data_IF_277096542792
#
_entry.id   IF_277096542792
#
_cell.length_a   1.000
_cell.length_b   1.000
_cell.length_c   1.000
_cell.angle_alpha   90.00
_cell.angle_beta   90.00
_cell.angle_gamma   90.00
#
_symmetry.space_group_name_H-M   'P 1'
#
loop_
_entity.id
_entity.type
_entity.pdbx_description
1 polymer ?
#
# COMPACT_ATOMS: atom_id res chain seq x y z
N UNK A 1 3.59 -16.23 1.74
CA UNK A 1 3.85 -15.03 0.79
C UNK A 1 2.69 -13.25 1.68
N UNK A 2 1.71 -14.07 1.89
CA UNK A 2 0.60 -12.83 2.37
C UNK A 2 1.54 -12.34 3.15
N UNK A 3 1.85 -12.19 4.55
CA UNK A 3 2.80 -11.35 5.34
C UNK A 3 4.22 -10.56 4.93
N UNK A 4 4.37 -11.09 3.91
CA UNK A 4 5.95 -10.71 2.89
C UNK A 4 5.74 -9.15 1.90
N UNK A 5 4.23 -9.51 1.04
CA UNK A 5 3.62 -8.65 0.59
C UNK A 5 3.03 -7.46 1.77
N UNK A 6 2.32 -8.21 2.29
CA UNK A 6 1.89 -6.84 3.50
C UNK A 6 3.11 -5.99 3.82
N UNK A 7 4.26 -6.71 4.12
CA UNK A 7 5.13 -6.34 4.77
C UNK A 7 5.94 -4.69 4.00
N UNK A 8 6.05 -5.39 2.65
CA UNK A 8 6.58 -4.80 1.36
C UNK A 8 5.78 -3.15 1.08
N UNK A 9 4.68 -3.90 1.27
CA UNK A 9 3.04 -2.68 1.09
C UNK A 9 3.66 -1.23 2.26
N UNK A 10 3.82 -1.95 3.42
CA UNK A 10 3.38 -1.33 4.50
C UNK A 10 4.78 -0.15 5.09
N UNK A 11 5.92 -0.99 4.73
CA UNK A 11 7.42 -0.20 4.57
C UNK A 11 7.40 0.79 3.53
N UNK A 12 7.30 0.16 2.02
CA UNK A 12 7.11 1.15 0.78
C UNK A 12 6.18 2.41 1.40
N UNK A 13 5.43 2.74 1.67
CA UNK A 13 4.41 3.07 1.80
C UNK A 13 4.63 4.35 3.08
N UNK A 14 5.69 3.69 4.35
CA UNK A 14 5.92 4.17 5.61
C UNK A 14 7.46 5.12 5.08
N UNK A 15 8.21 4.11 3.97
CA UNK A 15 9.27 4.97 3.40
C UNK A 15 9.36 6.33 2.64
N UNK A 16 7.81 6.55 2.14
CA UNK A 16 7.07 8.05 1.63
C UNK A 16 6.89 8.45 2.77
N UNK A 17 6.27 8.21 3.79
CA UNK A 17 5.58 8.93 5.01
C UNK A 17 7.32 9.58 5.41
N UNK A 18 8.31 9.18 5.87
CA UNK A 18 9.66 8.92 6.13
C UNK A 18 9.76 10.20 5.42
N UNK A 19 10.21 10.15 4.02
CA UNK A 19 10.29 11.49 2.88
C UNK A 19 9.71 12.79 3.34
N UNK A 20 8.35 12.50 3.20
CA UNK A 20 7.65 13.68 3.11
C UNK A 20 7.79 14.25 4.69
N UNK A 21 7.48 13.80 6.00
CA UNK A 21 7.50 13.90 7.07
C UNK A 21 8.99 14.72 7.40
N UNK A 22 10.35 14.31 6.55
CA UNK A 22 11.40 14.93 6.72
C UNK A 22 11.68 16.35 6.29
N UNK A 23 10.72 16.50 5.00
CA UNK A 23 10.27 18.00 4.36
C UNK A 23 9.54 19.28 5.59
N UNK A 24 8.63 18.63 5.49
CA UNK A 24 7.53 19.03 6.11
C UNK A 24 6.92 19.14 7.53
N UNK A 25 8.21 18.78 8.37
CA UNK A 25 8.51 18.55 10.04
C UNK A 25 7.02 17.97 10.34
N UNK A 26 6.16 17.39 9.58
CA UNK A 26 4.76 16.83 10.39
C UNK A 26 4.67 15.79 9.96
N UNK A 27 3.40 14.71 10.74
CA UNK A 27 2.73 13.52 10.03
C UNK A 27 1.74 13.67 10.03
N UNK A 28 0.97 15.20 9.67
CA UNK A 28 -0.54 14.93 9.40
C UNK A 28 -0.55 14.71 7.80
N UNK A 29 -2.14 14.05 7.62
CA UNK A 29 -2.67 13.54 6.78
C UNK A 29 -2.43 15.10 5.38
N UNK A 30 -3.01 16.30 6.18
CA UNK A 30 -2.62 17.45 5.18
C UNK A 30 -1.69 17.78 4.92
N UNK A 31 -0.52 17.87 5.37
CA UNK A 31 0.80 18.07 4.88
C UNK A 31 1.27 17.33 3.70
N UNK A 32 0.14 16.63 3.24
CA UNK A 32 0.57 15.27 1.84
C UNK A 32 -0.35 16.66 1.03
N UNK A 33 -0.94 17.57 1.15
CA UNK A 33 -1.48 18.33 -0.08
C UNK A 33 -0.83 19.08 -1.13
N UNK A 34 -1.09 18.49 -2.15
CA UNK A 34 -0.52 18.98 -3.79
C UNK A 34 0.97 18.25 -4.05
N UNK A 35 1.62 17.45 -3.13
CA UNK A 35 2.17 16.36 -2.90
C UNK A 35 2.76 15.70 -4.35
N UNK A 36 1.88 15.80 -5.71
CA UNK A 36 2.11 15.59 -6.98
C UNK A 36 2.80 16.66 -7.07
N UNK A 37 2.52 18.05 -7.12
CA UNK A 37 3.03 19.12 -7.59
C UNK A 37 4.61 19.35 -7.45
N UNK A 38 5.01 18.90 -6.29
CA UNK A 38 6.92 18.87 -6.31
C UNK A 38 7.17 17.68 -6.03
N UNK A 39 6.75 16.67 -5.74
CA UNK A 39 7.48 15.04 -5.29
C UNK A 39 6.78 14.25 -6.25
N UNK A 40 6.41 14.12 -7.55
CA UNK A 40 5.25 13.20 -8.20
C UNK A 40 5.71 12.19 -8.16
N UNK A 41 6.69 11.64 -8.00
CA UNK A 41 7.46 10.42 -7.44
C UNK A 41 6.95 9.71 -6.27
N UNK A 42 6.88 10.22 -5.35
CA UNK A 42 6.79 10.13 -3.71
C UNK A 42 5.26 10.06 -4.30
N UNK A 43 4.31 10.59 -4.82
CA UNK A 43 2.86 10.88 -4.72
C UNK A 43 2.45 9.30 -5.82
N UNK A 44 3.04 8.81 -6.96
CA UNK A 44 2.59 7.79 -7.20
C UNK A 44 2.73 7.09 -6.54
N UNK A 45 3.82 6.62 -5.69
CA UNK A 45 4.63 5.40 -5.27
C UNK A 45 3.44 5.40 -4.13
N UNK A 46 2.93 6.50 -3.49
CA UNK A 46 2.01 6.56 -2.21
C UNK A 46 1.37 6.00 -2.22
N UNK A 47 0.58 6.06 -3.96
CA UNK A 47 -1.32 5.69 -4.35
C UNK A 47 -0.73 4.16 -4.82
N UNK A 48 0.21 4.02 -5.42
CA UNK A 48 0.00 2.48 -5.76
C UNK A 48 0.33 1.48 -4.54
N UNK A 49 1.20 2.16 -2.92
CA UNK A 49 1.26 1.48 -2.17
C UNK A 49 -0.27 1.73 -1.16
N UNK A 50 -1.00 2.46 -0.84
CA UNK A 50 -2.58 2.82 -0.33
C UNK A 50 -3.14 2.16 -0.99
N UNK A 51 -3.58 2.15 -2.96
CA UNK A 51 -3.99 1.21 -2.81
C UNK A 51 -4.02 -0.26 -3.31
N UNK A 52 -2.90 -0.82 -2.83
CA UNK A 52 -2.37 -2.22 -2.61
C UNK A 52 -2.76 -2.62 -1.34
N UNK A 53 -2.92 -1.81 -0.33
CA UNK A 53 -3.72 -1.97 0.57
C UNK A 53 -4.49 -2.60 0.37
N UNK A 54 -5.44 -1.25 -0.11
CA UNK A 54 -7.10 -1.23 -0.26
C UNK A 54 -7.06 -2.79 -0.70
N UNK A 55 -6.12 -3.20 -1.65
CA UNK A 55 -6.76 -3.95 -2.22
C UNK A 55 -7.06 -4.86 -3.84
N UNK A 56 -7.07 -3.16 -3.96
CA UNK A 56 -7.31 -2.84 -5.78
C UNK A 56 -6.82 -3.59 -6.93
N UNK A 57 -7.10 -4.23 -7.64
CA UNK A 57 -6.84 -5.40 -8.99
C UNK A 57 -5.98 -4.42 -9.62
N UNK A 58 -4.93 -4.46 -10.40
CA UNK A 58 -3.83 -5.50 -10.68
C UNK A 58 -2.80 -5.80 -9.48
N UNK A 59 -2.82 -5.03 -8.27
CA UNK A 59 -1.93 -4.94 -7.23
C UNK A 59 -1.66 -6.10 -6.40
N UNK A 60 -0.41 -6.21 -5.44
CA UNK A 60 -0.11 -7.11 -4.92
C UNK A 60 -1.19 -8.23 -3.45
N UNK A 61 -2.08 -6.54 -3.19
CA UNK A 61 -2.85 -6.68 -1.87
C UNK A 61 -4.25 -7.09 -2.49
N UNK A 62 -4.79 -7.40 -3.82
CA UNK A 62 -5.84 -7.87 -4.07
C UNK A 62 -5.71 -9.64 -4.07
N UNK A 63 -4.86 -9.94 -4.40
CA UNK A 63 -4.47 -11.39 -4.48
C UNK A 63 -4.19 -11.31 -3.20
N UNK A 64 -3.19 -11.15 -2.10
CA UNK A 64 -3.29 -11.56 -0.94
C UNK A 64 -4.89 -11.59 -0.44
N UNK A 65 -5.68 -10.59 -0.20
CA UNK A 65 -7.14 -10.71 0.32
C UNK A 65 -7.65 -12.13 -0.47
N UNK A 66 -8.08 -12.11 -1.53
CA UNK A 66 -8.52 -13.45 -2.47
C UNK A 66 -7.67 -14.76 -1.63
N UNK A 67 -6.86 -14.94 -1.29
CA UNK A 67 -6.21 -16.00 -0.71
C UNK A 67 -6.59 -16.21 0.91
N UNK A 68 -7.15 -15.08 1.39
CA UNK A 68 -7.55 -14.94 2.55
C UNK A 68 -8.69 -15.47 3.05
N UNK A 69 -9.85 -15.13 1.73
CA UNK A 69 -11.10 -15.12 1.77
C UNK A 69 -11.46 -16.33 1.30
N UNK A 70 -10.94 -16.74 0.03
CA UNK A 70 -10.66 -18.63 -0.06
C UNK A 70 -10.75 -19.13 1.42
N UNK A 71 -9.32 -19.05 1.75
CA UNK A 71 -8.95 -20.07 3.15
C UNK A 71 -10.33 -19.95 4.20
N UNK A 72 -11.17 -18.65 4.30
CA UNK A 72 -12.03 -18.47 5.11
C UNK A 72 -13.33 -19.26 4.53
N UNK A 73 -13.62 -19.55 3.66
CA UNK A 73 -14.69 -19.89 2.95
C UNK A 73 -14.86 -21.57 2.71
N UNK A 74 -13.88 -22.08 2.66
CA UNK A 74 -12.97 -23.32 2.96
C UNK A 74 -12.97 -23.99 4.24
N UNK A 75 -13.11 -23.08 4.91
CA UNK A 75 -12.77 -23.54 6.33
C UNK A 75 -14.26 -23.96 6.77
N UNK A 76 -15.64 -23.73 6.16
CA UNK A 76 -16.96 -23.82 5.99
C UNK A 76 -17.81 -23.61 7.66
N UNK A 77 -17.04 -22.84 8.42
CA UNK A 77 -17.28 -23.08 9.41
C UNK A 77 -18.46 -21.52 9.88
N UNK A 78 -19.21 -21.02 10.94
CA UNK A 78 -20.20 -19.80 10.96
C UNK A 78 -18.77 -18.99 11.48
N UNK A 79 -18.44 -19.31 11.91
CA UNK A 79 -17.07 -18.19 12.60
C UNK A 79 -16.54 -17.74 11.00
N UNK A 80 -16.06 -18.62 10.71
CA UNK A 80 -15.08 -18.57 9.12
C UNK A 80 -16.04 -17.11 8.48
N UNK A 81 -17.42 -17.28 8.15
CA UNK A 81 -17.69 -16.77 7.46
C UNK A 81 -18.21 -15.39 8.28
N UNK A 82 -18.37 -15.21 9.44
CA UNK A 82 -18.39 -14.02 10.59
C UNK A 82 -17.12 -13.35 10.11
N UNK A 83 -15.71 -13.71 10.49
CA UNK A 83 -14.46 -13.19 10.02
C UNK A 83 -14.21 -12.75 8.58
N UNK A 84 -14.97 -13.42 7.59
CA UNK A 84 -14.73 -13.03 6.25
C UNK A 84 -15.87 -11.66 6.03
N UNK A 85 -17.14 -11.65 6.76
CA UNK A 85 -17.54 -10.47 6.10
C UNK A 85 -16.98 -9.57 7.34
N UNK A 86 -16.73 -9.59 8.68
CA UNK A 86 -15.80 -8.52 9.49
C UNK A 86 -14.54 -7.95 8.15
N UNK A 87 -13.58 -8.84 7.47
CA UNK A 87 -12.87 -8.41 6.88
C UNK A 87 -12.88 -8.20 5.63
N UNK A 88 -14.30 -8.71 4.90
CA UNK A 88 -14.94 -7.26 3.80
C UNK A 88 -15.23 -6.06 4.24
N UNK A 89 -16.10 -5.83 4.95
CA UNK A 89 -16.72 -4.38 5.74
C UNK A 89 -14.93 -3.30 6.23
N UNK A 90 -14.32 -4.40 6.66
CA UNK A 90 -12.63 -3.30 7.33
C UNK A 90 -12.31 -3.34 5.74
N UNK A 91 -12.20 -3.79 4.79
CA UNK A 91 -11.68 -3.18 3.57
C UNK A 91 -11.93 -2.19 2.86
N UNK A 92 -13.93 -2.27 3.09
CA UNK A 92 -14.18 -1.02 2.54
C UNK A 92 -13.67 -0.13 3.04
N UNK A 93 -13.72 -0.01 4.50
CA UNK A 93 -12.90 1.23 5.60
C UNK A 93 -11.93 1.75 5.35
N UNK A 94 -11.10 0.80 5.20
CA UNK A 94 -9.74 0.75 4.55
C UNK A 94 -9.74 1.63 3.50
N UNK A 95 -10.52 1.27 2.02
CA UNK A 95 -10.20 1.56 0.38
C UNK A 95 -10.56 3.45 1.27
N UNK A 96 -11.73 3.83 2.02
CA UNK A 96 -12.37 5.26 2.00
C UNK A 96 -10.86 6.02 2.40
N UNK A 97 -9.97 5.57 3.55
CA UNK A 97 -9.21 5.71 3.76
C UNK A 97 -7.73 6.37 3.33
N UNK A 98 -7.83 4.88 2.22
CA UNK A 98 -6.60 5.10 1.68
C UNK A 98 -7.05 6.09 0.60
N UNK A 99 -8.16 6.41 -0.31
CA UNK A 99 -8.43 7.26 -1.33
C UNK A 99 -8.51 8.53 -0.50
N UNK A 100 -8.85 9.00 0.96
CA UNK A 100 -8.76 9.81 1.35
C UNK A 100 -7.18 10.80 1.47
N UNK A 101 -6.14 10.00 1.36
CA UNK A 101 -4.83 9.95 1.84
C UNK A 101 -3.89 10.46 -0.14
N UNK A 102 -4.67 9.45 -1.12
CA UNK A 102 -4.54 10.23 -2.52
C UNK A 102 -5.27 11.16 -2.71
N UNK A 103 -6.06 11.50 -2.47
CA UNK A 103 -7.02 12.92 -3.11
C UNK A 103 -6.27 13.75 -2.27
N UNK A 104 -6.33 13.83 -0.97
CA UNK A 104 -5.10 14.83 -0.70
C UNK A 104 -3.80 15.34 -1.37
N UNK A 105 -3.27 14.21 -1.62
CA UNK A 105 -2.15 14.35 -2.28
C UNK A 105 -2.10 14.70 -3.93
N UNK A 106 -3.04 14.56 -4.53
CA UNK A 106 -3.61 14.98 -6.19
C UNK A 106 -5.04 15.98 -6.39
N UNK A 107 -5.32 16.36 -5.27
CA UNK A 107 -6.28 17.55 -5.88
C UNK A 107 -6.20 18.44 -4.07
N UNK A 108 -5.80 18.51 -3.65
CA UNK A 108 -5.69 19.56 -2.40
C UNK A 108 -3.99 20.35 -2.95
N UNK A 109 -4.42 21.95 -2.51
CA UNK A 109 -3.24 22.54 -3.02
C UNK A 109 -2.21 22.33 -1.65
N UNK A 110 -0.97 22.94 -2.10
CA UNK A 110 0.32 22.91 -1.34
C UNK A 110 -0.13 24.12 -0.31
N UNK A 111 -0.14 23.50 1.03
CA UNK A 111 -0.38 24.04 1.84
C UNK A 111 0.40 25.15 2.31
N UNK A 112 1.82 24.92 2.21
CA UNK A 112 2.61 26.35 2.67
C UNK A 112 2.67 27.05 0.90
N UNK A 113 2.47 26.49 0.21
CA UNK A 113 2.57 26.81 -1.64
C UNK A 113 4.56 26.70 -1.69
N UNK A 114 5.05 25.73 -0.82
CA UNK A 114 6.88 25.67 -0.94
C UNK A 114 6.38 24.43 -1.82
N UNK A 115 6.77 24.56 -2.84
CA UNK A 115 7.20 23.33 -4.17
C UNK A 115 8.52 22.76 -4.41
N UNK A 116 9.56 22.71 -3.25
CA UNK A 116 10.86 22.83 -3.50
C UNK A 116 10.79 21.47 -3.72
N UNK A 117 12.06 20.32 -3.86
CA UNK A 117 11.53 19.27 -4.00
C UNK A 117 11.58 18.19 -2.79
N UNK A 118 11.73 17.19 -2.22
CA UNK A 118 11.68 15.95 -1.41
C UNK A 118 12.84 15.65 -1.55
N UNK A 119 14.29 16.03 -0.56
CA UNK A 119 14.94 15.40 -0.49
C UNK A 119 15.26 13.85 -0.01
N UNK A 120 15.53 12.83 -0.97
CA UNK A 120 15.28 11.62 -0.38
C UNK A 120 16.25 10.73 -0.96
N UNK A 121 16.76 10.05 0.72
CA UNK A 121 17.86 9.29 0.77
C UNK A 121 17.98 8.37 0.22
N UNK A 122 19.73 8.51 -0.59
CA UNK A 122 19.82 6.74 -1.42
C UNK A 122 19.23 5.64 -0.74
N UNK A 123 19.33 5.90 0.55
CA UNK A 123 18.83 4.07 1.48
C UNK A 123 17.47 3.98 1.12
N UNK A 124 16.72 5.31 1.13
CA UNK A 124 15.08 5.33 1.19
C UNK A 124 14.64 4.86 -0.16
N UNK A 125 15.56 5.80 -1.26
CA UNK A 125 15.11 5.24 -2.64
C UNK A 125 15.47 3.77 -3.10
N UNK A 126 16.41 2.61 -2.38
CA UNK A 126 16.63 1.85 -2.46
C UNK A 126 15.36 0.82 -2.01
N UNK A 127 14.73 1.15 -0.53
CA UNK A 127 13.63 0.82 -0.06
C UNK A 127 12.28 1.10 -0.93
N UNK A 128 12.27 2.19 -1.07
CA UNK A 128 10.97 2.56 -2.30
C UNK A 128 11.16 0.98 -3.84
N UNK A 129 12.52 1.31 -4.40
CA UNK A 129 12.59 0.70 -5.55
C UNK A 129 12.18 -0.81 -4.83
N UNK A 130 13.13 -1.61 -4.40
CA UNK A 130 12.49 -2.65 -3.75
C UNK A 130 11.23 -3.04 -3.38
N UNK A 131 10.84 -2.50 -2.54
CA UNK A 131 9.16 -2.36 -2.20
C UNK A 131 8.41 -2.40 -3.20
N UNK A 132 8.57 -1.73 -3.88
CA UNK A 132 7.12 -1.56 -5.26
C UNK A 132 7.50 -2.37 -6.13
N UNK A 133 8.80 -2.73 -6.59
CA UNK A 133 8.98 -4.14 -6.89
C UNK A 133 8.47 -5.59 -6.80
N UNK A 134 8.60 -5.47 -5.67
CA UNK A 134 7.58 -6.48 -4.77
C UNK A 134 6.55 -6.54 -4.91
N UNK A 135 5.70 -5.46 -4.91
CA UNK A 135 4.23 -5.20 -4.81
C UNK A 135 3.84 -5.60 -6.28
N UNK A 136 4.15 -4.51 -7.43
CA UNK A 136 3.88 -5.13 -8.66
C UNK A 136 4.66 -6.05 -9.12
N UNK A 137 5.53 -7.25 -8.65
CA UNK A 137 6.11 -8.04 -9.36
C UNK A 137 4.63 -9.19 -8.78
N UNK A 138 4.36 -9.90 -7.44
CA UNK A 138 2.85 -9.98 -7.06
C UNK A 138 1.90 -10.01 -7.80
N UNK A 139 1.68 -8.39 -7.75
CA UNK A 139 0.44 -8.11 -8.60
C UNK A 139 0.29 -8.43 -9.97
N UNK A 140 1.38 -8.70 -10.60
CA UNK A 140 1.13 -9.08 -12.10
C UNK A 140 1.57 -10.56 -12.45
N UNK A 141 1.98 -11.51 -11.01
CA UNK A 141 2.70 -12.44 -11.57
C UNK A 141 2.39 -13.18 -9.90
N UNK A 142 1.18 -12.99 -9.99
CA UNK A 142 0.86 -14.10 -8.58
C UNK A 142 1.35 -15.89 -8.57
N UNK A 143 1.10 -16.45 -9.60
CA UNK A 143 0.97 -17.56 -9.68
C UNK A 143 2.50 -17.78 -8.84
N UNK A 144 3.99 -17.16 -9.60
CA UNK A 144 5.12 -17.45 -8.88
C UNK A 144 5.21 -17.84 -7.60
N UNK A 145 4.96 -16.37 -6.88
CA UNK A 145 4.52 -16.08 -5.35
C UNK A 145 3.83 -17.26 -4.59
N UNK A 146 2.72 -17.54 -5.47
CA UNK A 146 2.41 -18.52 -4.81
C UNK A 146 2.55 -20.36 -4.31
N UNK A 147 3.43 -20.51 -5.68
CA UNK A 147 4.58 -21.74 -5.94
C UNK A 147 5.45 -21.72 -4.89
N UNK A 148 6.05 -20.72 -4.51
CA UNK A 148 7.36 -20.61 -3.71
C UNK A 148 6.58 -20.58 -2.47
N UNK A 149 5.46 -20.22 -1.91
CA UNK A 149 4.87 -20.76 -0.69
C UNK A 149 4.14 -21.92 -0.49
N UNK A 150 3.96 -22.77 -1.80
CA UNK A 150 4.20 -24.48 -1.30
C UNK A 150 5.01 -25.18 -0.98
N UNK A 151 6.40 -24.62 -1.82
CA UNK A 151 7.71 -25.21 -1.56
C UNK A 151 8.20 -24.90 -0.22
N UNK A 152 7.68 -23.91 0.42
CA UNK A 152 8.22 -23.43 1.61
C UNK A 152 7.31 -23.97 2.94
N UNK A 153 6.09 -24.96 2.67
CA UNK A 153 5.43 -25.22 3.76
C UNK A 153 5.49 -26.70 3.41
N UNK A 154 6.08 -27.51 2.69
CA UNK A 154 6.36 -28.94 2.31
C UNK A 154 7.86 -29.15 3.28
#
# INVERSE_FOLDING_TARGET
VYLLVYAAMNLGAFSVVIAVARKTRSGEISSYGGLFEYAPGLAVLMTIFMFSLAGIPPLAGAWAKIFVFRAVLDAGTGWAVALGVAAAVNSVIGLFYYSSVARQMWMTPVPDGDRTPVPVPAPLVAALGITVSVVLAVGVYPQAFARLGELASG
#
